data_IF_304095835423
#
_entry.id   IF_304095835423
#
_cell.length_a   1.000
_cell.length_b   1.000
_cell.length_c   1.000
_cell.angle_alpha   90.00
_cell.angle_beta   90.00
_cell.angle_gamma   90.00
#
_symmetry.space_group_name_H-M   'P 1'
#
loop_
_entity.id
_entity.type
_entity.pdbx_description
1 polymer ?
#
# COMPACT_ATOMS: atom_id res chain seq x y z
N UNK A 1 0.21 33.62 13.29
CA UNK A 1 0.48 34.64 12.19
C UNK A 1 -0.29 33.23 10.71
N UNK A 2 -1.63 33.56 10.97
CA UNK A 2 -2.79 32.84 9.76
C UNK A 2 -2.60 33.08 8.35
N UNK A 3 -2.09 32.48 7.34
CA UNK A 3 -1.93 32.59 6.34
C UNK A 3 -3.40 32.63 5.97
N UNK A 4 -4.21 33.57 5.78
CA UNK A 4 -5.42 33.60 5.16
C UNK A 4 -4.84 33.39 3.41
N UNK A 5 -5.58 33.00 2.65
CA UNK A 5 -5.62 32.24 1.39
C UNK A 5 -6.47 33.60 0.56
N UNK A 6 -5.18 34.50 0.07
CA UNK A 6 -5.43 35.91 -0.71
C UNK A 6 -6.26 35.88 -1.29
N UNK A 7 -6.82 34.54 -2.02
CA UNK A 7 -7.70 34.55 -3.28
C UNK A 7 -8.87 33.70 -2.79
N UNK A 8 -10.42 34.01 -2.76
CA UNK A 8 -10.84 32.86 -2.60
C UNK A 8 -11.38 32.34 -4.28
N UNK A 9 -11.44 30.65 -3.75
CA UNK A 9 -11.22 29.85 -4.63
C UNK A 9 -12.32 29.31 -3.98
N UNK A 10 -13.31 29.65 -5.39
CA UNK A 10 -14.93 29.14 -5.92
C UNK A 10 -14.28 27.21 -5.90
N UNK A 11 -14.42 26.79 -4.50
CA UNK A 11 -14.32 25.21 -4.97
C UNK A 11 -15.73 24.48 -5.25
N UNK A 12 -16.56 24.99 -5.76
CA UNK A 12 -17.49 24.28 -6.67
C UNK A 12 -17.56 24.31 -7.94
N UNK A 13 -17.41 25.55 -8.47
CA UNK A 13 -16.29 26.05 -9.55
C UNK A 13 -15.61 25.51 -10.18
N UNK A 14 -14.31 25.00 -9.31
CA UNK A 14 -13.18 24.04 -9.55
C UNK A 14 -13.62 22.35 -9.62
N UNK A 15 -14.59 22.26 -8.84
CA UNK A 15 -15.42 20.94 -9.01
C UNK A 15 -16.06 20.49 -10.09
N UNK A 16 -16.89 21.70 -10.72
CA UNK A 16 -17.61 21.58 -11.85
C UNK A 16 -16.51 21.20 -13.33
N UNK A 17 -15.54 21.89 -13.47
CA UNK A 17 -14.39 22.13 -14.04
C UNK A 17 -13.38 21.19 -14.51
N UNK A 18 -13.51 20.33 -13.33
CA UNK A 18 -12.75 18.83 -13.03
C UNK A 18 -13.42 18.06 -13.39
N UNK A 19 -14.84 18.10 -13.05
CA UNK A 19 -15.99 16.74 -13.84
C UNK A 19 -15.70 17.30 -15.19
N UNK A 20 -16.08 18.18 -15.97
CA UNK A 20 -15.97 18.29 -17.19
C UNK A 20 -14.86 17.98 -17.85
N UNK A 21 -13.55 18.34 -17.21
CA UNK A 21 -12.53 18.27 -18.23
C UNK A 21 -12.00 16.88 -18.09
N UNK A 22 -12.50 15.81 -16.91
CA UNK A 22 -11.72 14.60 -16.51
C UNK A 22 -13.50 13.33 -16.56
N UNK A 23 -14.65 14.10 -17.73
CA UNK A 23 -15.48 13.11 -17.92
C UNK A 23 -15.40 11.86 -18.67
N UNK A 24 -14.47 11.80 -19.47
CA UNK A 24 -13.76 10.38 -20.07
C UNK A 24 -13.12 9.19 -19.07
N UNK A 25 -12.45 10.16 -18.12
CA UNK A 25 -11.91 9.18 -16.60
C UNK A 25 -12.71 8.89 -15.60
N UNK A 26 -14.12 9.90 -15.35
CA UNK A 26 -15.00 9.62 -14.60
C UNK A 26 -15.89 8.49 -15.38
N UNK A 27 -15.86 8.40 -16.39
CA UNK A 27 -17.00 7.63 -17.23
C UNK A 27 -16.75 5.94 -16.90
N UNK A 28 -14.73 5.72 -17.50
CA UNK A 28 -13.84 4.78 -17.65
C UNK A 28 -14.29 4.20 -15.91
N UNK A 29 -14.19 4.72 -15.32
CA UNK A 29 -14.02 4.39 -13.63
C UNK A 29 -15.24 3.88 -13.42
N UNK A 30 -16.39 4.51 -13.75
CA UNK A 30 -17.83 4.15 -13.61
C UNK A 30 -18.01 2.21 -14.13
N UNK A 31 -17.59 2.61 -15.72
CA UNK A 31 -17.72 0.87 -16.23
C UNK A 31 -16.75 0.09 -15.49
N UNK A 32 -15.47 0.04 -15.40
CA UNK A 32 -14.54 -0.63 -14.26
C UNK A 32 -15.31 -1.37 -13.17
N UNK A 33 -15.68 -0.42 -12.28
CA UNK A 33 -16.36 -0.71 -11.29
C UNK A 33 -17.92 -1.44 -11.65
N UNK A 34 -18.55 -1.16 -12.89
CA UNK A 34 -19.71 -2.18 -13.31
C UNK A 34 -19.31 -3.26 -13.45
N UNK A 35 -18.06 -3.52 -14.34
CA UNK A 35 -17.46 -4.47 -14.57
C UNK A 35 -17.16 -5.31 -13.64
N UNK A 36 -16.63 -5.00 -12.78
CA UNK A 36 -16.29 -5.77 -11.34
C UNK A 36 -17.19 -6.48 -11.11
N UNK A 37 -18.52 -5.58 -11.03
CA UNK A 37 -19.78 -6.47 -10.11
C UNK A 37 -19.91 -8.44 -11.11
N UNK A 38 -19.21 -8.25 -12.13
CA UNK A 38 -19.20 -9.17 -13.08
C UNK A 38 -18.16 -10.40 -12.82
N UNK A 39 -17.21 -9.92 -12.19
CA UNK A 39 -16.11 -10.81 -12.01
C UNK A 39 -16.83 -11.71 -10.56
N UNK A 40 -17.02 -13.25 -10.66
CA UNK A 40 -16.67 -14.00 -9.38
C UNK A 40 -15.72 -14.04 -8.76
N UNK A 41 -16.73 -14.19 -7.36
CA UNK A 41 -16.05 -14.29 -6.00
C UNK A 41 -15.18 -15.05 -5.88
N UNK A 42 -15.10 -16.30 -6.78
CA UNK A 42 -14.21 -17.68 -6.77
C UNK A 42 -13.68 -17.79 -8.15
N UNK A 43 -12.76 -17.76 -8.54
CA UNK A 43 -12.55 -17.67 -9.84
C UNK A 43 -11.63 -19.68 -10.41
N UNK A 44 -12.89 -20.43 -10.55
CA UNK A 44 -12.74 -21.53 -10.67
C UNK A 44 -12.02 -21.83 -12.01
N UNK A 45 -12.23 -21.57 -13.09
CA UNK A 45 -11.62 -21.91 -14.33
C UNK A 45 -10.24 -20.89 -15.08
N UNK A 46 -9.72 -21.24 -15.91
CA UNK A 46 -8.37 -20.91 -16.18
C UNK A 46 -8.77 -19.79 -17.09
N UNK A 47 -9.92 -19.63 -17.81
CA UNK A 47 -10.50 -18.85 -18.45
C UNK A 47 -10.74 -17.31 -17.45
N UNK A 48 -11.58 -17.66 -16.35
CA UNK A 48 -12.34 -16.83 -15.26
C UNK A 48 -10.41 -15.88 -15.00
N UNK A 49 -9.63 -17.21 -14.66
CA UNK A 49 -8.51 -16.20 -14.07
C UNK A 49 -7.48 -15.48 -15.12
N UNK A 50 -7.47 -15.65 -16.68
CA UNK A 50 -6.68 -14.99 -17.43
C UNK A 50 -7.38 -13.85 -17.47
N UNK A 51 -9.04 -13.67 -17.43
CA UNK A 51 -10.21 -12.69 -17.30
C UNK A 51 -9.62 -11.57 -16.39
N UNK A 52 -10.01 -12.26 -14.97
CA UNK A 52 -9.22 -11.40 -13.74
C UNK A 52 -8.21 -10.84 -13.65
N UNK A 53 -7.17 -11.53 -14.29
CA UNK A 53 -5.36 -11.02 -14.62
C UNK A 53 -5.56 -9.68 -15.52
N UNK A 54 -5.89 -9.98 -16.63
CA UNK A 54 -6.47 -8.98 -17.87
C UNK A 54 -6.53 -7.61 -16.48
N UNK A 55 -7.82 -8.01 -16.43
CA UNK A 55 -9.01 -6.56 -15.40
C UNK A 55 -8.08 -6.13 -14.13
N UNK A 56 -7.27 -6.86 -13.87
CA UNK A 56 -6.60 -6.42 -12.40
C UNK A 56 -5.09 -5.35 -13.27
N UNK A 57 -4.56 -5.50 -14.44
CA UNK A 57 -3.71 -5.00 -15.41
C UNK A 57 -4.50 -3.53 -16.10
N UNK A 58 -5.32 -3.97 -16.23
CA UNK A 58 -6.76 -2.26 -16.84
C UNK A 58 -7.02 -1.59 -15.25
N UNK A 59 -7.28 -1.54 -14.39
CA UNK A 59 -7.65 -1.91 -13.40
C UNK A 59 -6.19 -0.66 -12.91
N UNK A 60 -5.07 -1.14 -12.50
CA UNK A 60 -3.82 -0.59 -12.30
C UNK A 60 -2.99 0.47 -13.72
N UNK A 61 -3.59 0.25 -14.63
CA UNK A 61 -3.28 1.12 -15.63
C UNK A 61 -4.08 2.56 -15.39
N UNK A 62 -5.71 2.49 -15.32
CA UNK A 62 -6.54 3.28 -15.00
C UNK A 62 -5.94 4.10 -13.47
N UNK A 63 -5.83 3.51 -12.79
CA UNK A 63 -5.55 4.02 -11.55
C UNK A 63 -4.15 5.56 -11.31
N UNK A 64 -3.13 4.60 -12.37
CA UNK A 64 -2.09 5.53 -12.47
C UNK A 64 -2.07 6.67 -13.33
N UNK A 65 -3.48 6.65 -14.46
CA UNK A 65 -3.97 7.60 -15.37
C UNK A 65 -4.40 8.53 -14.24
N UNK A 66 -6.00 8.39 -13.47
CA UNK A 66 -6.13 8.84 -11.95
C UNK A 66 -4.81 9.71 -11.10
N UNK A 67 -3.62 9.16 -11.07
CA UNK A 67 -2.54 9.79 -10.02
C UNK A 67 -1.91 10.67 -11.16
N UNK A 68 -1.56 10.81 -12.21
CA UNK A 68 -0.81 11.11 -13.31
C UNK A 68 -1.82 12.71 -13.52
N UNK A 69 -3.28 12.39 -13.91
CA UNK A 69 -3.83 13.58 -14.18
C UNK A 69 -3.99 14.33 -12.48
N UNK A 70 -3.66 14.11 -11.48
CA UNK A 70 -3.63 15.01 -10.06
C UNK A 70 -2.28 15.67 -10.08
N UNK A 71 -2.56 17.26 -9.96
CA UNK A 71 -1.74 17.90 -9.47
C UNK A 71 -0.52 17.41 -8.36
N UNK A 72 0.35 17.38 -8.12
CA UNK A 72 1.20 16.63 -7.02
C UNK A 72 2.24 17.96 -6.52
N UNK A 73 1.85 19.43 -6.91
CA UNK A 73 2.30 20.35 -5.78
C UNK A 73 2.17 22.09 -6.04
N UNK A 74 1.44 22.18 -4.82
CA UNK A 74 0.97 23.31 -4.63
C UNK A 74 0.44 23.93 -3.52
N UNK A 75 1.51 23.99 -2.52
CA UNK A 75 2.02 24.56 -1.60
C UNK A 75 1.10 26.00 -1.07
N UNK A 76 0.71 26.85 -2.26
CA UNK A 76 -0.04 28.07 -2.42
C UNK A 76 -1.34 27.97 -2.47
N UNK A 77 -2.04 26.82 -2.35
CA UNK A 77 -2.79 26.75 -3.17
C UNK A 77 -3.72 25.48 -2.59
N UNK A 78 -3.87 25.02 -1.00
CA UNK A 78 -3.82 23.69 0.22
C UNK A 78 -5.34 23.82 -0.32
N UNK A 79 -6.34 24.87 -0.20
CA UNK A 79 -7.79 24.55 -0.20
C UNK A 79 -7.77 24.11 -1.83
N UNK A 80 -7.62 24.56 -2.72
CA UNK A 80 -7.97 24.02 -4.50
C UNK A 80 -7.34 22.55 -4.68
N UNK A 81 -6.28 22.42 -3.92
CA UNK A 81 -5.63 21.04 -3.93
C UNK A 81 -6.38 20.16 -2.79
N UNK A 82 -7.15 20.33 -2.05
CA UNK A 82 -7.66 19.62 -1.17
C UNK A 82 -9.16 19.46 -1.94
N UNK A 83 -9.79 19.83 -3.03
CA UNK A 83 -10.76 19.84 -3.68
C UNK A 83 -10.63 19.09 -4.66
N UNK A 84 -9.28 19.02 -5.56
CA UNK A 84 -8.86 17.96 -6.65
C UNK A 84 -8.58 17.02 -5.85
N UNK A 85 -7.95 16.78 -4.57
CA UNK A 85 -7.56 15.35 -3.64
C UNK A 85 -8.80 14.74 -4.13
N UNK A 86 -9.81 15.26 -3.60
CA UNK A 86 -11.03 14.84 -2.95
C UNK A 86 -11.57 14.35 -4.02
N UNK A 87 -11.78 14.69 -4.73
CA UNK A 87 -12.36 14.70 -6.25
C UNK A 87 -12.03 13.24 -6.99
N UNK A 88 -11.10 13.37 -6.41
CA UNK A 88 -9.77 12.06 -7.23
C UNK A 88 -10.13 10.84 -6.59
N UNK A 89 -10.34 11.21 -4.73
CA UNK A 89 -10.26 10.26 -3.81
C UNK A 89 -11.96 9.41 -4.13
N UNK A 90 -12.62 10.02 -4.75
CA UNK A 90 -14.18 9.65 -4.80
C UNK A 90 -14.34 8.30 -5.86
N UNK A 91 -13.54 8.65 -6.53
CA UNK A 91 -13.24 7.39 -7.49
C UNK A 91 -11.68 6.26 -7.16
N UNK A 92 -10.63 6.66 -6.73
CA UNK A 92 -9.76 6.14 -6.81
C UNK A 92 -10.50 4.98 -5.32
N UNK A 93 -10.71 5.38 -4.39
CA UNK A 93 -11.20 4.21 -3.53
C UNK A 93 -12.07 3.41 -3.51
N UNK A 94 -12.96 3.30 -5.04
CA UNK A 94 -13.85 2.35 -4.86
C UNK A 94 -12.72 1.27 -6.12
N UNK A 95 -11.76 1.89 -6.94
CA UNK A 95 -11.09 1.05 -7.64
C UNK A 95 -9.67 1.06 -7.04
N UNK A 96 -9.48 1.00 -5.74
CA UNK A 96 -8.48 0.11 -5.26
C UNK A 96 -9.64 -0.88 -4.32
N UNK A 97 -10.56 -0.82 -3.34
CA UNK A 97 -10.85 -1.78 -3.07
C UNK A 97 -11.57 -2.86 -4.13
N UNK A 98 -11.85 -2.98 -5.31
CA UNK A 98 -11.88 -3.66 -6.22
C UNK A 98 -10.85 -4.61 -6.59
N UNK A 99 -9.50 -3.35 -7.10
CA UNK A 99 -8.25 -4.29 -7.23
C UNK A 99 -7.43 -5.10 -6.24
N UNK A 100 -8.01 -4.76 -4.96
CA UNK A 100 -7.58 -5.16 -3.85
C UNK A 100 -8.50 -6.84 -3.68
N UNK A 101 -9.90 -6.52 -3.96
CA UNK A 101 -10.71 -8.13 -3.74
C UNK A 101 -10.48 -9.02 -4.83
N UNK A 102 -9.98 -8.62 -6.23
CA UNK A 102 -9.49 -9.14 -7.27
C UNK A 102 -7.76 -9.70 -7.12
N UNK A 103 -7.14 -9.23 -6.38
CA UNK A 103 -6.19 -9.49 -6.12
C UNK A 103 -5.91 -10.85 -5.14
N UNK A 104 -6.59 -10.43 -4.48
CA UNK A 104 -7.20 -11.65 -3.60
C UNK A 104 -7.81 -12.60 -3.64
N UNK A 105 -8.74 -12.53 -4.81
CA UNK A 105 -9.58 -13.65 -5.41
C UNK A 105 -8.43 -14.67 -6.06
N UNK A 106 -7.21 -14.09 -6.67
CA UNK A 106 -6.30 -14.64 -7.65
C UNK A 106 -5.62 -15.28 -6.87
N UNK A 107 -4.75 -14.35 -5.14
CA UNK A 107 -4.02 -15.11 -4.58
C UNK A 107 -5.02 -15.94 -4.25
N UNK A 108 -6.09 -16.52 -3.74
CA UNK A 108 -6.90 -17.49 -3.12
C UNK A 108 -6.78 -19.20 -3.86
N UNK A 109 -6.83 -18.68 -5.47
CA UNK A 109 -7.10 -19.60 -6.25
C UNK A 109 -5.92 -20.05 -6.59
N UNK A 110 -4.09 -19.57 -6.50
CA UNK A 110 -3.44 -19.35 -7.23
C UNK A 110 -2.69 -20.60 -5.78
N UNK A 111 -3.01 -20.03 -4.61
CA UNK A 111 -2.25 -20.49 -2.75
C UNK A 111 -2.78 -22.11 -3.50
N UNK A 112 -4.07 -22.55 -3.64
CA UNK A 112 -4.67 -23.76 -3.57
C UNK A 112 -4.06 -24.57 -4.83
N UNK A 113 -3.01 -24.16 -5.48
CA UNK A 113 -2.51 -24.51 -6.71
C UNK A 113 -1.05 -24.82 -6.80
N UNK A 114 -0.18 -23.75 -6.16
CA UNK A 114 0.81 -23.29 -6.21
C UNK A 114 1.94 -24.81 -5.64
N UNK A 115 2.90 -25.27 -6.38
CA UNK A 115 3.78 -26.12 -6.03
C UNK A 115 5.02 -25.12 -5.04
N UNK A 116 5.58 -25.30 -4.09
CA UNK A 116 6.36 -24.93 -3.04
C UNK A 116 7.28 -25.66 -3.25
N UNK A 117 8.50 -24.85 -4.43
CA UNK A 117 9.65 -25.26 -4.54
C UNK A 117 10.47 -25.05 -3.32
N UNK A 118 10.85 -25.92 -3.08
CA UNK A 118 11.91 -26.00 -2.20
C UNK A 118 13.30 -25.38 -2.24
N UNK A 119 13.46 -24.36 -2.60
CA UNK A 119 14.48 -23.52 -3.00
C UNK A 119 15.44 -22.87 -1.45
N UNK A 120 16.82 -23.72 -1.97
CA UNK A 120 17.95 -23.58 -0.76
C UNK A 120 17.75 -21.73 -0.25
N UNK A 121 17.33 -22.29 1.10
CA UNK A 121 16.98 -21.06 2.39
C UNK A 121 18.35 -20.46 2.68
N UNK A 122 19.53 -20.79 1.93
CA UNK A 122 21.09 -19.83 2.25
C UNK A 122 21.32 -18.97 1.46
N UNK A 123 20.62 -18.77 0.30
CA UNK A 123 20.56 -17.34 -0.53
C UNK A 123 20.67 -16.37 0.00
N UNK A 124 21.37 -15.43 0.25
CA UNK A 124 21.64 -13.83 0.31
C UNK A 124 20.37 -13.18 -0.08
N UNK A 125 19.97 -12.30 0.89
CA UNK A 125 18.66 -11.12 0.56
C UNK A 125 19.29 -10.18 -0.66
N UNK A 126 18.21 -9.96 -1.74
CA UNK A 126 19.20 -8.72 -2.65
C UNK A 126 18.24 -7.41 -2.11
N UNK A 127 18.81 -6.33 -1.54
CA UNK A 127 17.74 -5.35 -0.91
C UNK A 127 17.79 -4.55 -2.32
N UNK A 128 16.27 -4.15 -2.57
CA UNK A 128 15.92 -3.40 -3.23
C UNK A 128 15.60 -2.17 -2.40
N UNK A 129 15.66 -0.52 -3.06
CA UNK A 129 15.09 0.45 -2.30
C UNK A 129 13.67 1.01 -1.94
N UNK A 130 13.02 -0.17 -2.08
CA UNK A 130 11.08 -0.53 -1.82
C UNK A 130 11.01 -1.24 -0.48
N UNK A 131 11.99 -1.72 0.09
CA UNK A 131 12.00 -2.62 1.05
C UNK A 131 10.87 -3.77 0.92
N UNK A 132 12.16 -5.17 1.13
CA UNK A 132 11.25 -6.36 1.61
C UNK A 132 11.02 -7.18 0.31
N UNK A 133 11.89 -7.98 0.13
CA UNK A 133 11.70 -9.37 -0.89
C UNK A 133 11.65 -10.78 0.13
N UNK A 134 10.85 -11.45 0.15
CA UNK A 134 10.56 -12.67 1.21
C UNK A 134 11.07 -13.93 0.77
N UNK A 135 11.36 -14.86 2.14
CA UNK A 135 12.33 -16.01 1.35
C UNK A 135 11.07 -17.11 0.25
N UNK A 136 11.37 -17.53 -0.96
CA UNK A 136 10.78 -18.61 -1.69
C UNK A 136 9.19 -17.92 -1.83
N UNK A 137 9.64 -17.85 -3.36
CA UNK A 137 8.26 -17.15 -4.58
C UNK A 137 7.52 -18.74 -4.66
N UNK A 138 6.23 -19.01 -4.49
CA UNK A 138 5.78 -20.16 -5.11
C UNK A 138 5.27 -20.17 -6.76
N UNK A 139 6.17 -21.04 -7.05
CA UNK A 139 5.82 -21.27 -8.70
C UNK A 139 4.40 -21.56 -8.97
N UNK A 140 3.52 -20.49 -9.60
CA UNK A 140 2.21 -20.89 -10.13
C UNK A 140 2.40 -21.50 -11.23
N UNK A 141 1.17 -22.11 -12.11
CA UNK A 141 0.85 -22.78 -13.15
C UNK A 141 1.08 -21.28 -14.24
N UNK A 142 0.85 -20.34 -13.80
CA UNK A 142 0.88 -18.72 -14.86
C UNK A 142 2.36 -18.68 -14.83
N UNK A 143 2.90 -18.51 -15.67
CA UNK A 143 3.94 -17.35 -16.06
C UNK A 143 3.95 -15.84 -15.41
N UNK A 144 2.93 -15.02 -15.80
CA UNK A 144 3.03 -14.05 -15.35
C UNK A 144 2.36 -13.66 -14.02
N UNK A 145 2.19 -14.89 -12.78
CA UNK A 145 1.78 -14.54 -11.49
C UNK A 145 2.86 -15.06 -10.66
N UNK A 146 3.31 -14.22 -9.76
CA UNK A 146 4.74 -14.29 -8.61
C UNK A 146 3.99 -14.26 -7.79
N UNK A 147 4.28 -15.40 -6.75
CA UNK A 147 3.47 -15.60 -5.11
C UNK A 147 4.49 -15.08 -4.58
N UNK A 148 4.64 -14.04 -3.69
CA UNK A 148 5.35 -13.18 -2.81
C UNK A 148 4.62 -13.36 -0.96
N UNK A 149 5.53 -13.92 0.06
CA UNK A 149 5.14 -13.74 0.89
C UNK A 149 4.88 -12.33 1.48
N UNK A 150 4.35 -11.63 2.92
CA UNK A 150 4.14 -10.55 3.60
C UNK A 150 4.20 -10.78 4.23
N UNK A 151 4.14 -10.04 5.54
CA UNK A 151 4.03 -10.53 7.21
C UNK A 151 2.63 -9.78 7.36
N UNK A 152 1.12 -10.42 7.48
CA UNK A 152 -0.22 -9.98 8.17
C UNK A 152 -0.41 -9.68 9.18
N UNK A 153 0.21 -10.13 10.12
CA UNK A 153 0.20 -9.28 11.27
C UNK A 153 1.11 -10.22 12.32
N UNK A 154 1.76 -9.39 13.18
CA UNK A 154 2.70 -9.86 14.34
C UNK A 154 2.02 -9.96 16.08
N UNK A 155 2.33 -10.87 16.12
CA UNK A 155 1.76 -11.36 17.09
C UNK A 155 2.84 -10.86 18.46
N UNK A 156 2.47 -10.36 19.26
CA UNK A 156 3.82 -9.64 20.53
C UNK A 156 4.04 -10.47 21.04
N UNK A 157 3.37 -11.19 21.28
CA UNK A 157 3.42 -12.25 22.70
C UNK A 157 4.14 -13.70 22.68
N UNK A 158 3.50 -14.41 20.97
CA UNK A 158 4.44 -15.30 20.36
C UNK A 158 5.39 -15.01 19.84
N UNK A 159 5.82 -13.97 19.72
CA UNK A 159 6.99 -14.43 18.38
C UNK A 159 8.30 -13.99 19.26
N UNK A 160 9.27 -14.72 18.35
CA UNK A 160 10.38 -15.21 19.00
C UNK A 160 11.03 -13.88 18.51
N UNK A 161 11.28 -13.04 19.59
CA UNK A 161 11.92 -11.37 19.68
C UNK A 161 13.91 -11.93 19.26
N UNK A 162 14.33 -13.14 19.37
CA UNK A 162 15.55 -13.49 19.65
C UNK A 162 16.12 -13.85 18.09
N UNK A 163 15.04 -14.43 17.41
CA UNK A 163 15.24 -14.73 16.07
C UNK A 163 15.33 -13.42 15.64
N UNK A 164 14.92 -12.57 15.91
CA UNK A 164 14.69 -11.23 14.94
C UNK A 164 15.87 -10.32 15.22
N UNK A 165 16.33 -10.64 16.85
CA UNK A 165 18.01 -9.60 16.89
C UNK A 165 18.59 -9.03 16.09
N UNK A 166 19.23 -10.14 15.01
CA UNK A 166 19.67 -10.06 14.12
C UNK A 166 19.50 -8.81 12.84
N UNK A 167 18.05 -8.79 13.07
CA UNK A 167 17.23 -7.75 12.30
C UNK A 167 16.96 -6.48 12.93
N UNK A 168 17.48 -5.83 14.03
CA UNK A 168 16.44 -5.32 14.60
C UNK A 168 18.17 -3.82 13.92
N UNK A 169 17.65 -2.80 13.61
CA UNK A 169 18.75 -1.80 13.05
C UNK A 169 18.85 -0.96 14.69
N UNK A 170 20.08 -0.36 14.35
CA UNK A 170 19.93 1.24 15.69
C UNK A 170 19.03 1.87 15.77
N UNK A 171 18.58 1.93 14.86
CA UNK A 171 17.16 2.91 14.58
C UNK A 171 16.04 2.52 15.49
N UNK A 172 15.23 1.26 15.14
CA UNK A 172 14.73 0.80 15.95
C UNK A 172 14.79 0.43 17.36
N UNK A 173 16.37 0.18 17.77
CA UNK A 173 16.82 -0.01 19.32
C UNK A 173 16.68 0.79 19.88
N UNK A 174 17.12 2.00 19.28
CA UNK A 174 17.34 3.74 19.80
C UNK A 174 15.92 3.65 20.12
N UNK A 175 14.65 3.60 19.24
CA UNK A 175 13.56 4.15 19.47
C UNK A 175 12.73 3.54 20.71
N UNK A 176 12.70 1.93 20.60
CA UNK A 176 12.42 1.34 21.77
C UNK A 176 12.99 1.04 23.25
N UNK A 177 14.31 2.09 22.98
CA UNK A 177 15.11 2.60 24.12
C UNK A 177 14.60 3.45 24.91
N UNK A 178 13.92 4.40 24.30
CA UNK A 178 13.32 5.83 24.49
C UNK A 178 11.84 5.64 24.93
N UNK A 179 11.33 5.01 24.06
CA UNK A 179 9.72 3.98 24.72
C UNK A 179 9.90 3.56 26.20
N UNK A 180 10.94 2.74 26.47
CA UNK A 180 11.16 1.70 27.75
C UNK A 180 11.66 3.14 28.63
N UNK A 181 12.86 4.21 28.21
CA UNK A 181 12.77 5.15 29.31
C UNK A 181 11.72 6.31 29.44
N UNK A 182 10.57 6.45 28.97
CA UNK A 182 9.07 6.60 29.17
C UNK A 182 8.56 6.72 30.28
N UNK A 183 8.39 4.66 30.40
CA UNK A 183 7.89 3.88 30.75
C UNK A 183 8.05 3.33 32.38
N UNK A 184 9.59 3.32 31.67
CA UNK A 184 10.25 2.47 33.57
C UNK A 184 11.50 3.66 33.51
N UNK A 185 11.78 4.59 32.96
CA UNK A 185 12.80 5.39 32.90
C UNK A 185 13.94 4.87 32.87
N UNK A 186 15.24 5.59 33.39
CA UNK A 186 16.64 5.39 32.73
C UNK A 186 17.32 3.92 33.58
N UNK A 187 16.46 3.78 34.58
CA UNK A 187 16.74 2.68 35.07
C UNK A 187 16.67 1.13 34.89
N UNK A 188 17.64 0.09 34.35
CA UNK A 188 17.03 -1.41 33.82
C UNK A 188 17.18 -1.87 32.67
N UNK A 189 17.79 -0.33 31.90
CA UNK A 189 17.85 -1.39 30.34
C UNK A 189 19.21 -2.01 30.14
N UNK A 190 19.48 -3.05 30.75
CA UNK A 190 21.05 -3.28 29.81
C UNK A 190 21.38 -3.06 28.47
N UNK A 191 22.43 -2.45 28.60
CA UNK A 191 23.01 -2.29 27.42
C UNK A 191 22.78 -0.53 26.35
N UNK A 192 21.51 0.06 27.15
CA UNK A 192 21.46 1.39 27.29
C UNK A 192 22.18 2.47 28.14
N UNK A 193 22.39 3.36 27.45
CA UNK A 193 22.84 4.84 28.42
C UNK A 193 22.13 5.75 28.03
N UNK A 194 21.82 6.26 29.07
CA UNK A 194 20.64 6.99 29.60
C UNK A 194 21.70 8.17 29.96
N UNK A 195 21.72 9.39 29.15
CA UNK A 195 22.02 10.73 30.30
C UNK A 195 21.03 12.24 30.65
N UNK A 196 21.06 12.62 31.02
CA UNK A 196 19.97 13.45 31.78
C UNK A 196 20.52 14.92 31.27
N UNK A 197 19.91 15.69 30.14
CA UNK A 197 20.48 16.96 29.92
C UNK A 197 18.96 18.28 30.22
N UNK A 198 19.87 19.04 30.78
CA UNK A 198 19.06 20.29 31.52
C UNK A 198 17.76 20.62 30.34
N UNK A 199 16.55 20.55 30.53
CA UNK A 199 15.80 21.26 29.71
C UNK A 199 16.07 22.99 29.24
N UNK A 200 16.26 23.85 28.46
CA UNK A 200 16.56 25.54 28.63
C UNK A 200 15.21 25.80 27.74
#
# INVERSE_FOLDING_TARGET
MVRRNLFSVDTDEVGRLLAEANEALINQSRQLIEEFQRIPDKLMTENERAEALAFSKMLKGHLKECRSSRLSDAKSFREAVKTVQSFYEEFETPLKAAEHSVIQAITQAEVGRAKVKEGNLDAPAVYSDTGVRIATSASTNNPEIELTWSVSAVDRDQIDLEALRPFFTEYVLMQTAKKYLERHGPNNLVGAHFEQLAKV
#
